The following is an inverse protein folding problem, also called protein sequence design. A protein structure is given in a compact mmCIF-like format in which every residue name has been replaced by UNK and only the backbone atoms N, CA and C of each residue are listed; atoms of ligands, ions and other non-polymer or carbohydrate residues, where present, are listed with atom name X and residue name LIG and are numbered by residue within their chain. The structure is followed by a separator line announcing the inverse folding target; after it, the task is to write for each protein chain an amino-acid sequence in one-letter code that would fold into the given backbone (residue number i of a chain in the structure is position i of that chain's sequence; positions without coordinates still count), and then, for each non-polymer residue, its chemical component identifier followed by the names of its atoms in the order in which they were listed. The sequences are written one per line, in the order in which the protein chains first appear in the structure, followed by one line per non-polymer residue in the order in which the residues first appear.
data_IF_128416995138
#
_entry.id   IF_128416995138
#
_cell.length_a   1.000
_cell.length_b   1.000
_cell.length_c   1.000
_cell.angle_alpha   90.00
_cell.angle_beta   90.00
_cell.angle_gamma   90.00
#
_symmetry.space_group_name_H-M   'P 1'
#
loop_
_entity.id
_entity.type
_entity.pdbx_description
1 polymer ?
#
# COMPACT_ATOMS: atom_id res chain seq x y z
N UNK A 1 4.90 -63.25 -9.13
CA UNK A 1 5.33 -61.75 -9.96
C UNK A 1 4.73 -60.54 -8.96
N UNK A 2 5.76 -60.03 -8.66
CA UNK A 2 5.21 -58.59 -7.71
C UNK A 2 4.84 -57.74 -8.61
N UNK A 3 3.55 -57.04 -8.62
CA UNK A 3 3.32 -56.15 -8.98
C UNK A 3 3.76 -54.55 -8.64
N UNK A 4 4.48 -53.87 -8.83
CA UNK A 4 4.96 -52.54 -8.12
C UNK A 4 4.00 -51.59 -8.49
N UNK A 5 2.86 -51.56 -7.66
CA UNK A 5 1.83 -49.72 -7.75
C UNK A 5 2.87 -48.60 -7.09
N UNK A 6 3.33 -48.18 -8.07
CA UNK A 6 4.25 -46.91 -7.63
C UNK A 6 3.24 -45.65 -7.43
N UNK A 7 2.24 -45.38 -6.73
CA UNK A 7 1.35 -44.43 -6.28
C UNK A 7 2.10 -42.73 -6.38
N UNK A 8 2.15 -41.96 -7.36
CA UNK A 8 2.85 -40.99 -7.54
C UNK A 8 1.75 -40.20 -6.88
N UNK A 9 2.67 -39.41 -6.19
CA UNK A 9 2.11 -38.55 -4.92
C UNK A 9 2.07 -37.40 -6.04
N UNK A 10 0.63 -36.59 -6.52
CA UNK A 10 0.68 -35.75 -7.19
C UNK A 10 0.65 -34.08 -6.05
N UNK A 11 1.39 -33.73 -5.85
CA UNK A 11 1.25 -32.50 -4.76
C UNK A 11 1.11 -30.98 -5.68
N UNK A 12 -0.10 -31.05 -5.10
CA UNK A 12 -0.91 -29.74 -6.15
C UNK A 12 -0.26 -28.80 -5.25
N UNK A 13 0.12 -28.00 -5.98
CA UNK A 13 1.11 -26.66 -5.08
C UNK A 13 -0.31 -25.76 -5.93
N UNK A 14 -0.99 -25.02 -4.39
CA UNK A 14 -1.94 -24.49 -5.18
C UNK A 14 -1.31 -22.77 -5.07
N UNK A 15 -1.34 -22.13 -6.47
CA UNK A 15 -0.96 -21.19 -6.53
C UNK A 15 -1.92 -19.65 -5.61
N UNK A 16 -1.26 -19.41 -4.40
CA UNK A 16 -1.74 -18.56 -3.99
C UNK A 16 -1.66 -17.08 -4.46
N UNK A 17 -3.32 -16.39 -5.08
CA UNK A 17 -2.76 -15.16 -5.52
C UNK A 17 -3.44 -14.02 -4.22
N UNK A 18 -2.45 -13.24 -4.02
CA UNK A 18 -3.32 -12.11 -2.89
C UNK A 18 -4.92 -11.72 -3.63
N UNK A 19 -5.77 -11.94 -2.90
CA UNK A 19 -7.15 -11.50 -2.63
C UNK A 19 -7.02 -10.03 -2.16
N UNK A 20 -8.00 -9.45 -2.80
CA UNK A 20 -8.37 -8.15 -2.28
C UNK A 20 -9.50 -7.69 -0.61
N UNK A 21 -8.45 -7.19 0.06
CA UNK A 21 -8.86 -7.23 1.52
C UNK A 21 -10.19 -6.45 1.64
N UNK A 22 -11.13 -6.54 1.80
CA UNK A 22 -12.32 -5.49 1.54
C UNK A 22 -12.51 -4.70 2.70
N UNK A 23 -12.71 -5.10 3.97
CA UNK A 23 -12.56 -4.81 5.27
C UNK A 23 -11.60 -4.42 6.33
N UNK A 24 -11.75 -3.06 7.14
CA UNK A 24 -10.29 -3.28 8.21
C UNK A 24 -10.00 -4.27 8.69
N UNK A 25 -10.69 -5.34 9.39
CA UNK A 25 -10.62 -6.65 9.92
C UNK A 25 -9.94 -7.26 8.35
N UNK A 26 -10.48 -7.49 7.59
CA UNK A 26 -9.73 -8.36 6.69
C UNK A 26 -7.76 -7.95 6.90
N UNK A 27 -7.70 -6.72 6.79
CA UNK A 27 -6.16 -6.01 6.56
C UNK A 27 -5.61 -6.40 8.05
N UNK A 28 -6.30 -6.01 9.44
CA UNK A 28 -5.86 -6.22 10.89
C UNK A 28 -5.33 -7.97 10.70
N UNK A 29 -5.95 -8.59 10.23
CA UNK A 29 -6.49 -10.26 10.61
C UNK A 29 -4.50 -10.40 9.64
N UNK A 30 -4.63 -10.44 8.13
CA UNK A 30 -3.82 -10.45 7.11
C UNK A 30 -2.61 -9.85 7.76
N UNK A 31 -2.34 -9.19 8.80
CA UNK A 31 -0.96 -8.44 9.02
C UNK A 31 -0.63 -9.27 10.29
N UNK A 32 -1.78 -9.55 11.11
CA UNK A 32 -1.48 -10.52 12.57
C UNK A 32 -1.08 -12.11 11.82
N UNK A 33 -1.54 -12.62 10.68
CA UNK A 33 -1.23 -13.45 10.06
C UNK A 33 0.72 -13.29 9.59
N UNK A 34 1.27 -12.32 9.46
CA UNK A 34 2.20 -12.09 8.57
C UNK A 34 2.28 -12.10 7.48
N UNK A 35 1.10 -12.01 6.82
CA UNK A 35 1.03 -11.58 5.16
C UNK A 35 1.74 -10.28 4.57
N UNK A 36 1.63 -10.48 3.60
CA UNK A 36 2.25 -9.45 2.92
C UNK A 36 1.03 -8.62 2.20
N UNK A 37 1.19 -7.28 2.70
CA UNK A 37 -0.38 -6.06 2.16
C UNK A 37 0.70 -5.27 1.46
N UNK A 38 -0.24 -5.04 -0.08
CA UNK A 38 -0.20 -4.71 -1.40
C UNK A 38 -1.34 -3.61 -1.42
N UNK A 39 -1.03 -2.18 -1.34
CA UNK A 39 -1.52 -0.82 -1.18
C UNK A 39 -1.83 -0.53 -2.61
N UNK A 40 -3.05 -0.24 -2.96
CA UNK A 40 -3.13 0.67 -4.35
C UNK A 40 -4.29 1.50 -4.17
N UNK A 41 -3.75 2.54 -4.65
CA UNK A 41 -4.58 3.79 -4.70
C UNK A 41 -5.28 4.41 -6.25
N UNK A 42 -5.88 4.69 -6.54
CA UNK A 42 -6.68 5.29 -8.05
C UNK A 42 -6.84 6.88 -7.28
N UNK A 43 -6.03 7.22 -7.80
CA UNK A 43 -5.81 9.08 -6.72
C UNK A 43 -7.15 9.74 -7.65
N UNK A 44 -7.42 9.63 -9.13
CA UNK A 44 -8.87 10.26 -9.42
C UNK A 44 -9.95 9.88 -8.46
N UNK A 45 -9.94 8.31 -7.70
CA UNK A 45 -11.01 8.12 -7.19
C UNK A 45 -11.52 8.93 -5.72
N UNK A 46 -10.18 9.84 -5.40
CA UNK A 46 -10.31 9.41 -4.36
C UNK A 46 -10.50 11.86 -3.60
N UNK A 47 -10.32 11.85 -3.18
CA UNK A 47 -10.38 13.58 -2.28
C UNK A 47 -9.08 14.16 -2.14
N UNK A 48 -8.70 14.66 -3.64
CA UNK A 48 -7.33 14.97 -3.64
C UNK A 48 -7.37 16.56 -3.53
N UNK A 49 -6.87 17.34 -2.45
CA UNK A 49 -6.89 18.70 -2.37
C UNK A 49 -5.35 18.94 -3.62
N UNK A 50 -5.55 19.86 -4.37
CA UNK A 50 -4.58 20.26 -5.43
C UNK A 50 -3.49 19.18 -6.18
N UNK A 51 -4.08 18.55 -6.64
CA UNK A 51 -2.95 17.33 -7.45
C UNK A 51 -3.88 17.17 -8.34
N UNK A 52 -2.83 17.63 -9.61
CA UNK A 52 -2.95 17.15 -10.97
C UNK A 52 -4.33 15.95 -11.61
N UNK A 53 -5.09 16.32 -12.31
CA UNK A 53 -6.21 15.52 -12.94
C UNK A 53 -5.80 14.32 -13.28
N UNK A 54 -4.72 14.10 -13.89
CA UNK A 54 -4.09 13.15 -14.48
C UNK A 54 -4.54 11.76 -13.67
N UNK A 55 -5.10 10.30 -14.37
CA UNK A 55 -5.36 9.09 -13.59
C UNK A 55 -3.82 8.50 -13.60
N UNK A 56 -3.73 8.46 -12.22
CA UNK A 56 -2.85 8.04 -11.49
C UNK A 56 -3.14 6.69 -10.64
N UNK A 57 -2.47 5.68 -10.98
CA UNK A 57 -2.63 4.43 -9.75
C UNK A 57 -0.98 4.29 -9.45
N UNK A 58 -1.29 4.66 -8.54
CA UNK A 58 0.25 3.95 -7.18
C UNK A 58 -0.42 2.69 -6.76
N UNK A 59 0.85 1.90 -7.07
CA UNK A 59 1.52 0.83 -5.94
C UNK A 59 2.31 0.84 -4.66
N UNK A 60 2.05 0.30 -4.21
CA UNK A 60 3.03 0.09 -2.61
C UNK A 60 3.00 -1.13 -1.99
N UNK A 61 4.19 -1.39 -1.70
CA UNK A 61 3.99 -2.78 -0.69
C UNK A 61 5.08 -2.20 0.89
N UNK A 62 4.51 -1.46 1.65
CA UNK A 62 5.60 -1.58 2.93
C UNK A 62 5.81 -2.58 3.47
N UNK A 63 6.80 -2.62 4.37
CA UNK A 63 7.85 -3.67 4.72
C UNK A 63 7.48 -4.05 5.87
N UNK A 64 6.35 -2.65 6.72
CA UNK A 64 6.12 -2.86 8.54
C UNK A 64 4.11 -2.19 8.33
N UNK A 65 3.95 -2.74 9.35
CA UNK A 65 2.43 -2.12 9.39
C UNK A 65 2.27 -2.24 10.84
N UNK A 66 1.41 -1.22 11.30
CA UNK A 66 0.64 -1.23 12.79
C UNK A 66 -0.45 -1.18 13.22
N UNK A 67 -0.68 -2.37 13.54
CA UNK A 67 -2.42 -2.50 13.89
C UNK A 67 -2.91 -1.37 15.26
N UNK A 68 -3.18 -0.32 15.61
CA UNK A 68 -3.30 0.18 16.61
C UNK A 68 -5.05 0.17 17.10
N UNK A 69 -5.18 -0.04 18.45
CA UNK A 69 -6.30 -0.18 18.84
C UNK A 69 -7.67 -1.03 18.50
N UNK A 70 -6.89 -1.49 17.57
CA UNK A 70 -8.10 -2.11 16.47
C UNK A 70 -9.14 -1.48 15.69
N UNK A 71 -8.68 0.14 15.54
CA UNK A 71 -9.47 0.93 15.08
C UNK A 71 -8.59 2.07 14.04
N UNK A 72 -7.18 1.79 14.30
CA UNK A 72 -6.63 2.06 13.22
C UNK A 72 -5.23 1.46 12.66
N UNK A 73 -5.11 1.55 11.49
CA UNK A 73 -4.00 1.08 10.75
C UNK A 73 -3.18 1.70 10.16
N UNK A 74 -1.29 1.57 10.13
CA UNK A 74 -0.55 2.87 10.04
C UNK A 74 0.50 1.82 9.33
N UNK A 75 0.95 2.50 8.47
CA UNK A 75 1.99 2.14 7.67
C UNK A 75 2.73 3.50 6.80
N UNK A 76 4.10 3.26 6.38
CA UNK A 76 5.06 4.30 5.61
C UNK A 76 5.93 3.87 4.52
N UNK A 77 6.22 4.43 3.61
CA UNK A 77 7.29 4.28 2.58
C UNK A 77 7.97 5.54 2.13
N UNK A 78 8.90 5.01 2.02
CA UNK A 78 10.27 6.41 1.50
C UNK A 78 10.46 5.88 0.19
N UNK A 79 9.93 6.86 -1.01
CA UNK A 79 10.16 6.86 -2.74
C UNK A 79 11.44 7.82 -2.57
N UNK A 80 12.72 6.87 -3.03
CA UNK A 80 13.21 8.35 -3.24
C UNK A 80 12.90 7.98 -5.17
N UNK A 81 13.24 9.88 -5.74
CA UNK A 81 13.25 9.55 -6.88
C UNK A 81 13.81 11.39 -7.56
N UNK A 82 14.13 11.45 -8.37
CA UNK A 82 14.30 12.42 -9.35
C UNK A 82 13.76 13.04 -10.42
N UNK A 83 12.52 12.40 -10.20
CA UNK A 83 10.72 12.78 -11.10
C UNK A 83 9.92 13.44 -10.42
N UNK A 84 10.53 13.78 -9.26
CA UNK A 84 9.42 14.84 -8.63
C UNK A 84 8.95 16.55 -9.10
N UNK A 85 7.96 16.76 -10.04
CA UNK A 85 8.00 18.06 -10.38
C UNK A 85 8.17 18.84 -9.81
N UNK A 86 8.04 18.97 -8.56
CA UNK A 86 8.68 20.72 -7.70
C UNK A 86 10.05 20.37 -7.71
N UNK A 87 10.93 19.70 -7.99
CA UNK A 87 12.54 19.81 -8.16
C UNK A 87 13.36 18.61 -9.23
N UNK A 88 12.29 18.50 -10.16
CA UNK A 88 13.20 17.24 -11.58
C UNK A 88 14.37 17.65 -11.62
N UNK A 89 14.99 16.88 -11.76
CA UNK A 89 16.59 16.19 -11.63
C UNK A 89 17.17 16.37 -10.44
N UNK A 90 16.66 17.40 -9.00
CA UNK A 90 17.24 16.76 -7.59
C UNK A 90 16.96 15.36 -7.12
N UNK A 91 17.74 15.44 -6.19
CA UNK A 91 17.46 13.77 -5.25
C UNK A 91 16.04 14.20 -4.34
N UNK A 92 15.12 13.59 -4.47
CA UNK A 92 14.44 13.56 -3.57
C UNK A 92 13.65 12.47 -2.86
N UNK A 93 13.06 12.44 -1.63
CA UNK A 93 12.59 11.82 -1.11
C UNK A 93 11.01 12.22 -0.92
N UNK A 94 10.11 11.46 -0.86
CA UNK A 94 9.14 11.49 -1.07
C UNK A 94 8.73 10.30 0.46
N UNK A 95 7.96 10.92 1.44
CA UNK A 95 7.89 10.00 2.68
C UNK A 95 6.35 9.79 2.69
N UNK A 96 5.67 8.63 2.32
CA UNK A 96 4.16 8.55 1.94
C UNK A 96 3.83 8.01 3.08
N UNK A 97 2.26 8.52 4.11
CA UNK A 97 2.08 7.68 5.30
C UNK A 97 0.92 7.71 5.02
N UNK A 98 0.09 6.17 5.24
CA UNK A 98 -0.89 6.00 5.25
C UNK A 98 -1.65 5.73 6.45
N UNK A 99 -2.79 5.50 6.69
CA UNK A 99 -3.84 5.32 7.58
C UNK A 99 -4.98 5.09 7.24
N UNK A 100 -5.67 3.95 7.50
CA UNK A 100 -6.75 3.22 7.62
C UNK A 100 -7.86 3.08 8.51
N UNK A 101 -8.60 4.04 8.79
CA UNK A 101 -9.47 3.83 10.09
C UNK A 101 -10.56 2.48 9.94
N UNK A 102 -10.82 1.92 11.24
CA UNK A 102 -11.94 1.05 11.46
C UNK A 102 -13.40 1.20 10.26
N UNK A 103 -13.95 2.70 10.43
CA UNK A 103 -15.03 3.09 9.54
C UNK A 103 -14.59 3.00 8.05
N UNK A 104 -13.37 2.86 7.72
CA UNK A 104 -13.14 2.89 5.91
C UNK A 104 -12.58 3.56 5.31
N UNK A 105 -12.73 4.77 5.99
CA UNK A 105 -11.63 6.40 6.49
C UNK A 105 -10.14 5.69 5.65
N UNK A 106 -9.70 6.12 4.18
CA UNK A 106 -8.68 6.03 4.21
C UNK A 106 -7.56 7.88 4.19
N UNK A 107 -6.38 7.96 4.73
CA UNK A 107 -5.78 9.38 4.77
C UNK A 107 -4.36 8.89 4.11
N UNK A 108 -3.97 9.24 3.61
CA UNK A 108 -2.40 9.05 2.53
C UNK A 108 -1.60 10.63 2.30
N UNK A 109 -0.76 10.77 3.66
CA UNK A 109 0.05 12.19 3.24
C UNK A 109 1.38 11.68 2.76
N UNK A 110 1.63 12.57 1.85
CA UNK A 110 2.86 12.65 1.16
C UNK A 110 3.57 14.01 1.89
N UNK A 111 5.17 13.70 2.42
CA UNK A 111 5.81 14.80 2.44
C UNK A 111 6.78 14.88 1.98
N UNK A 112 7.29 15.91 0.66
CA UNK A 112 8.13 15.47 -0.51
C UNK A 112 9.39 16.68 0.72
N UNK A 113 10.58 16.01 0.40
CA UNK A 113 11.99 16.34 0.77
C UNK A 113 13.60 16.69 -0.20
N UNK A 114 13.81 17.38 0.21
CA UNK A 114 15.39 17.27 0.22
C UNK A 114 15.81 16.03 0.02
N UNK A 115 16.20 14.94 -0.82
CA UNK A 115 17.19 13.63 -0.06
C UNK A 115 18.33 14.04 0.37
N UNK A 116 19.35 15.27 0.66
CA UNK A 116 20.78 15.35 1.31
C UNK A 116 20.24 16.11 2.69
N UNK A 117 19.40 17.26 2.59
CA UNK A 117 19.53 18.11 3.92
C UNK A 117 17.99 17.54 4.59
N UNK A 118 17.07 16.68 4.45
CA UNK A 118 16.20 16.50 4.32
C UNK A 118 14.71 17.40 4.89
N UNK A 119 15.46 18.80 4.23
CA UNK A 119 14.68 20.23 4.03
C UNK A 119 13.39 19.86 3.08
N UNK A 120 12.09 20.14 4.45
CA UNK A 120 10.80 19.66 3.67
C UNK A 120 10.24 21.06 2.40
N UNK A 121 10.11 20.56 1.07
CA UNK A 121 9.69 21.56 0.27
C UNK A 121 8.11 21.61 -0.01
N UNK A 122 7.25 20.35 0.49
CA UNK A 122 6.33 20.16 0.34
C UNK A 122 5.26 19.40 1.05
N UNK A 123 4.43 19.33 1.15
CA UNK A 123 3.34 18.16 1.90
C UNK A 123 1.80 18.37 1.50
N UNK A 124 1.46 16.71 0.81
CA UNK A 124 -0.49 17.19 0.43
C UNK A 124 -0.86 16.30 0.86
N UNK A 125 -2.17 15.78 1.30
CA UNK A 125 -2.92 15.20 1.63
C UNK A 125 -4.02 14.79 0.65
N UNK A 126 -4.08 13.18 0.35
CA UNK A 126 -5.35 12.67 -0.41
C UNK A 126 -5.67 11.60 0.28
N UNK A 127 -7.26 11.85 0.67
CA UNK A 127 -8.25 11.59 1.35
C UNK A 127 -9.38 10.35 0.05
N UNK A 128 -9.48 9.21 0.67
CA UNK A 128 -9.67 8.03 0.31
C UNK A 128 -10.71 7.24 1.15
N UNK A 129 -11.46 6.38 0.31
CA UNK A 129 -12.37 5.17 1.12
C UNK A 129 -11.84 3.81 1.11
N UNK A 130 -11.49 2.55 1.77
CA UNK A 130 -11.47 1.59 1.41
C UNK A 130 -12.39 0.95 0.39
N UNK A 131 -11.99 0.43 -0.70
CA UNK A 131 -12.85 -0.16 -1.99
C UNK A 131 -13.24 0.89 -2.90
N UNK A 132 -12.83 2.15 -2.52
CA UNK A 132 -13.21 3.53 -3.20
C UNK A 132 -12.15 4.17 -3.42
N UNK A 133 -11.27 4.07 -4.86
CA UNK A 133 -10.28 4.89 -4.62
C UNK A 133 -8.66 4.45 -3.74
N UNK A 134 -8.63 3.39 -2.59
CA UNK A 134 -7.79 3.03 -2.44
C UNK A 134 -8.35 1.14 -2.13
N UNK A 135 -7.28 0.23 -2.09
CA UNK A 135 -7.71 -1.22 -1.98
C UNK A 135 -6.10 -1.19 -1.27
N UNK A 136 -6.53 -2.87 -0.73
CA UNK A 136 -5.50 -3.62 -0.09
C UNK A 136 -5.69 -5.19 -0.79
N UNK A 137 -4.14 -5.71 -1.00
CA UNK A 137 -3.94 -6.97 -1.01
C UNK A 137 -3.03 -7.97 -0.18
N UNK A 138 -3.84 -9.33 0.17
CA UNK A 138 -2.65 -9.54 1.13
C UNK A 138 -2.85 -11.06 0.26
#
# INVERSE_FOLDING_TARGET
MKAMILSGLILLSSVVHAEQLTTFTDIADSISQGKKITLVMSIHECNAQKLPSNSIIASAQPNAFLVIDNNRITASVKHFTLDNPLARGNPILEFVKYNINSDGSVSVKNTVMNATNYEQLASFQIDCALNKGFKAFG
#
